data_IF_140529403289
#
_entry.id   IF_140529403289
#
_cell.length_a   1.000
_cell.length_b   1.000
_cell.length_c   1.000
_cell.angle_alpha   90.00
_cell.angle_beta   90.00
_cell.angle_gamma   90.00
#
_symmetry.space_group_name_H-M   'P 1'
#
loop_
_entity.id
_entity.type
_entity.pdbx_description
1 polymer ?
#
# COMPACT_ATOMS: atom_id res chain seq x y z
N UNK A 1 -20.36 22.17 -26.18
CA UNK A 1 -19.54 21.29 -25.09
C UNK A 1 -18.77 22.03 -24.55
N UNK A 2 -18.83 22.36 -23.21
CA UNK A 2 -17.80 22.57 -22.22
C UNK A 2 -16.70 21.57 -22.29
N UNK A 3 -15.62 21.18 -22.39
CA UNK A 3 -14.49 20.39 -22.24
C UNK A 3 -14.41 20.63 -21.08
N UNK A 4 -14.66 19.87 -19.91
CA UNK A 4 -14.21 19.55 -18.20
C UNK A 4 -13.33 18.97 -18.23
N UNK A 5 -12.03 19.97 -18.46
CA UNK A 5 -10.84 19.65 -18.26
C UNK A 5 -10.12 20.10 -16.54
N UNK A 6 -11.05 19.56 -15.80
CA UNK A 6 -10.80 19.74 -14.62
C UNK A 6 -9.15 19.27 -14.16
N UNK A 7 -8.36 20.35 -13.55
CA UNK A 7 -6.77 20.12 -13.45
C UNK A 7 -6.93 19.08 -12.85
N UNK A 8 -5.21 17.72 -13.56
CA UNK A 8 -5.61 16.82 -13.10
C UNK A 8 -4.88 17.37 -11.79
N UNK A 9 -5.48 17.31 -10.24
CA UNK A 9 -4.04 17.63 -9.19
C UNK A 9 -3.01 17.05 -9.23
N UNK A 10 -2.10 17.72 -9.75
CA UNK A 10 -0.43 17.38 -10.07
C UNK A 10 0.10 17.58 -8.36
N UNK A 11 -0.22 16.86 -7.39
CA UNK A 11 0.26 17.72 -6.24
C UNK A 11 0.94 16.51 -5.42
N UNK A 12 1.18 14.91 -6.17
CA UNK A 12 1.19 14.21 -5.56
C UNK A 12 2.28 13.30 -6.46
N UNK A 13 3.60 13.54 -6.20
CA UNK A 13 4.48 12.89 -6.91
C UNK A 13 4.74 11.40 -6.17
N UNK A 14 3.95 10.48 -6.90
CA UNK A 14 4.09 9.12 -6.56
C UNK A 14 5.74 8.56 -6.52
N UNK A 15 6.59 8.07 -5.42
CA UNK A 15 8.36 7.35 -5.72
C UNK A 15 8.41 6.11 -4.75
N UNK A 16 9.72 5.13 -5.01
CA UNK A 16 9.73 4.43 -4.38
C UNK A 16 10.50 4.81 -3.03
N UNK A 17 9.86 4.46 -1.85
CA UNK A 17 10.96 4.94 -0.76
C UNK A 17 12.13 4.77 -0.74
N UNK A 18 12.27 5.49 0.05
CA UNK A 18 13.77 5.76 0.13
C UNK A 18 13.94 5.61 2.05
N UNK A 19 15.34 5.16 2.26
CA UNK A 19 16.08 5.28 3.61
C UNK A 19 15.41 6.97 4.65
N UNK A 20 15.23 7.96 3.97
CA UNK A 20 15.31 9.20 4.99
C UNK A 20 13.68 9.21 5.25
N UNK A 21 12.45 8.82 4.23
CA UNK A 21 11.15 8.46 4.67
C UNK A 21 10.62 7.89 5.83
N UNK A 22 11.38 7.01 6.45
CA UNK A 22 11.31 6.06 7.71
C UNK A 22 10.29 6.51 8.31
N UNK A 23 10.53 7.64 9.16
CA UNK A 23 10.29 8.28 10.51
C UNK A 23 8.70 8.84 10.29
N UNK A 24 9.00 9.48 8.92
CA UNK A 24 7.51 10.20 8.49
C UNK A 24 6.65 8.86 8.59
N UNK A 25 6.71 8.29 7.81
CA UNK A 25 6.22 6.82 7.15
C UNK A 25 5.56 6.38 8.52
N UNK A 26 6.52 5.89 9.48
CA UNK A 26 5.45 5.32 10.89
C UNK A 26 5.04 6.40 11.62
N UNK A 27 4.96 7.82 11.34
CA UNK A 27 4.02 8.71 11.70
C UNK A 27 2.32 8.58 11.26
N UNK A 28 2.68 8.83 9.97
CA UNK A 28 1.34 8.37 9.07
C UNK A 28 0.75 7.21 9.31
N UNK A 29 1.43 5.71 9.35
CA UNK A 29 0.74 4.58 9.69
C UNK A 29 0.38 4.96 11.36
N UNK A 30 0.55 5.22 11.82
CA UNK A 30 0.17 5.35 13.03
C UNK A 30 -0.99 6.55 13.16
N UNK A 31 -0.90 7.78 12.81
CA UNK A 31 -1.85 8.93 12.49
C UNK A 31 -2.96 8.42 11.45
N UNK A 32 -2.87 7.19 10.84
CA UNK A 32 -3.65 6.45 9.82
C UNK A 32 -4.87 5.52 10.47
N UNK A 33 -3.81 4.80 11.54
CA UNK A 33 -4.53 3.72 12.26
C UNK A 33 -5.32 3.90 13.34
N UNK A 34 -4.78 5.36 14.08
CA UNK A 34 -5.22 5.41 15.48
C UNK A 34 -6.95 5.92 15.13
N UNK A 35 -7.34 6.12 14.07
CA UNK A 35 -8.58 6.21 14.05
C UNK A 35 -9.57 5.37 13.13
N UNK A 36 -8.85 3.94 13.17
CA UNK A 36 -9.56 3.18 13.24
C UNK A 36 -10.10 1.79 14.68
N UNK A 37 -11.14 1.18 14.70
CA UNK A 37 -11.20 0.32 16.10
C UNK A 37 -9.92 -0.97 16.60
N UNK A 38 -8.87 -1.35 15.58
CA UNK A 38 -8.35 -2.27 15.45
C UNK A 38 -7.01 -2.05 15.81
N UNK A 39 -7.04 -0.68 16.23
CA UNK A 39 -5.79 0.06 16.37
C UNK A 39 -5.19 -0.39 17.58
N UNK A 40 -3.65 -0.69 18.12
CA UNK A 40 -2.97 -1.32 19.18
C UNK A 40 -1.55 -0.12 19.18
N UNK A 41 -2.05 0.60 20.11
CA UNK A 41 -1.28 1.54 20.53
C UNK A 41 0.50 0.92 20.59
N UNK A 42 1.51 1.25 20.14
CA UNK A 42 2.44 0.82 20.21
C UNK A 42 2.87 -0.82 19.69
N UNK A 43 1.91 -1.36 19.05
CA UNK A 43 2.55 -2.81 18.73
C UNK A 43 3.18 -2.27 17.93
N UNK A 44 4.42 -3.64 17.38
CA UNK A 44 5.63 -3.11 16.75
C UNK A 44 5.28 -3.40 15.16
N UNK A 45 5.06 -2.40 14.17
CA UNK A 45 5.25 -2.30 12.76
C UNK A 45 6.58 -2.82 12.30
N UNK A 46 6.90 -3.85 12.33
CA UNK A 46 8.64 -4.56 12.13
C UNK A 46 8.99 -3.94 11.04
N UNK A 47 7.85 -4.87 9.65
CA UNK A 47 8.48 -4.01 8.43
C UNK A 47 8.06 -2.65 8.32
N UNK A 48 7.93 -1.82 9.32
CA UNK A 48 8.22 -0.30 8.57
C UNK A 48 9.28 -0.13 9.49
N UNK A 49 10.17 -0.69 10.81
CA UNK A 49 11.81 -0.20 11.15
C UNK A 49 11.97 -0.60 9.93
N UNK A 50 12.30 -1.59 8.72
CA UNK A 50 13.29 -2.13 7.73
C UNK A 50 12.45 -2.15 6.52
N UNK A 51 11.97 -1.20 6.08
CA UNK A 51 11.16 -1.08 4.90
C UNK A 51 11.67 -1.73 3.29
N UNK A 52 13.21 -1.37 3.71
CA UNK A 52 14.22 -2.05 2.03
C UNK A 52 13.99 -3.46 2.66
N UNK A 53 14.60 -4.28 3.71
CA UNK A 53 14.54 -5.51 4.26
C UNK A 53 13.70 -6.59 4.28
N UNK A 54 12.19 -5.89 4.63
CA UNK A 54 10.77 -6.67 4.36
C UNK A 54 10.58 -6.43 2.89
N UNK A 55 10.58 -5.04 2.37
CA UNK A 55 9.65 -5.10 0.74
C UNK A 55 10.10 -5.62 -0.51
N UNK A 56 11.25 -5.37 -0.56
CA UNK A 56 12.54 -5.07 -1.62
C UNK A 56 12.38 -6.89 -2.11
N UNK A 57 12.54 -7.54 -1.22
CA UNK A 57 12.71 -8.92 -1.83
C UNK A 57 11.30 -9.41 -2.76
N UNK A 58 11.37 -8.63 -3.79
CA UNK A 58 10.07 -9.22 -4.74
C UNK A 58 9.05 -8.42 -4.82
N UNK A 59 8.80 -7.54 -3.66
CA UNK A 59 7.57 -6.62 -3.64
C UNK A 59 7.99 -5.23 -3.79
N UNK A 60 6.86 -4.27 -3.29
CA UNK A 60 6.90 -2.85 -3.60
C UNK A 60 6.76 -2.03 -2.32
N UNK A 61 7.98 -1.29 -2.26
CA UNK A 61 6.84 0.14 -1.09
C UNK A 61 6.92 1.49 -1.72
N UNK A 62 5.71 2.26 -2.01
CA UNK A 62 6.22 3.50 -2.41
C UNK A 62 4.97 4.60 -1.41
N UNK A 63 5.74 5.43 -1.70
CA UNK A 63 5.36 7.04 -0.80
C UNK A 63 4.87 7.95 -1.83
N UNK A 64 3.71 8.57 -1.54
CA UNK A 64 3.05 9.64 -2.24
C UNK A 64 3.73 10.90 -1.75
N UNK A 65 4.61 11.86 -1.82
CA UNK A 65 4.84 13.02 -1.39
C UNK A 65 4.28 14.11 -2.15
N UNK A 66 3.68 14.96 -1.39
CA UNK A 66 3.57 16.55 -0.99
C UNK A 66 3.94 17.65 -0.44
N UNK A 67 4.55 18.78 -1.09
CA UNK A 67 5.38 20.05 -1.23
C UNK A 67 6.56 19.29 0.29
N UNK A 68 7.20 18.33 -0.60
CA UNK A 68 8.49 17.69 0.27
C UNK A 68 7.75 16.07 1.34
N UNK A 69 6.89 16.23 1.98
CA UNK A 69 6.39 14.80 2.52
C UNK A 69 5.90 14.37 2.85
N UNK A 70 5.85 12.74 3.12
CA UNK A 70 5.01 11.89 3.39
C UNK A 70 4.08 11.67 3.12
N UNK A 71 3.30 12.13 2.67
CA UNK A 71 1.24 11.93 2.72
C UNK A 71 0.83 10.84 2.58
N UNK A 72 1.28 9.44 1.60
CA UNK A 72 0.62 8.58 1.39
C UNK A 72 1.83 7.15 1.53
N UNK A 73 1.78 6.06 1.97
CA UNK A 73 1.81 4.77 1.42
C UNK A 73 0.83 3.95 1.10
N UNK A 74 1.35 3.07 0.02
CA UNK A 74 0.79 1.64 -0.19
C UNK A 74 2.35 0.83 -1.18
N UNK A 75 1.86 -0.55 -0.44
CA UNK A 75 2.66 -1.69 -0.63
C UNK A 75 2.70 -3.08 -1.01
N UNK A 76 3.17 -3.85 -1.43
CA UNK A 76 2.64 -5.38 -2.13
C UNK A 76 3.94 -5.75 -2.11
N UNK A 77 3.55 -7.47 -1.39
CA UNK A 77 4.53 -8.70 -1.27
C UNK A 77 3.91 -9.63 -2.01
N UNK A 78 4.90 -10.48 -2.20
CA UNK A 78 4.25 -11.86 -2.91
C UNK A 78 3.49 -12.51 -2.25
N UNK A 79 2.32 -12.84 -2.51
CA UNK A 79 1.24 -13.79 -1.64
C UNK A 79 2.07 -15.35 -1.49
N UNK A 80 2.10 -15.27 0.18
CA UNK A 80 2.91 -16.29 1.07
C UNK A 80 1.78 -17.73 0.30
N UNK A 81 2.99 -19.00 0.47
CA UNK A 81 2.40 -19.92 -0.66
C UNK A 81 0.69 -20.32 0.11
N UNK A 82 1.19 -20.32 1.12
CA UNK A 82 -0.49 -21.15 2.33
C UNK A 82 -1.69 -20.25 1.84
N UNK A 83 -1.78 -18.55 1.52
CA UNK A 83 -2.44 -18.20 1.53
C UNK A 83 -3.06 -18.41 -0.19
N UNK A 84 -2.25 -18.21 -1.22
CA UNK A 84 -1.95 -18.24 -2.34
C UNK A 84 -3.30 -19.78 -2.39
N UNK A 85 -2.76 -21.32 -1.88
CA UNK A 85 -3.97 -21.99 -1.93
C UNK A 85 -5.08 -22.00 -1.21
N UNK A 86 -5.81 -20.79 -0.46
CA UNK A 86 -6.98 -20.25 -0.39
C UNK A 86 -7.66 -19.04 -1.02
N UNK A 87 -6.88 -19.12 -2.34
CA UNK A 87 -7.34 -17.83 -2.83
C UNK A 87 -7.61 -18.88 -4.65
N UNK A 88 -7.68 -20.81 -4.66
CA UNK A 88 -8.23 -21.21 -5.64
C UNK A 88 -9.99 -20.97 -6.36
N UNK A 89 -9.94 -19.90 -7.06
CA UNK A 89 -10.82 -19.18 -7.43
C UNK A 89 -10.60 -19.13 -9.16
N UNK A 90 -11.22 -19.92 -9.88
CA UNK A 90 -11.25 -19.52 -11.70
C UNK A 90 -10.15 -19.31 -12.31
N UNK A 91 -9.46 -18.29 -11.95
CA UNK A 91 -8.70 -17.11 -12.94
C UNK A 91 -7.23 -16.32 -12.36
N UNK A 92 -7.14 -16.65 -10.98
CA UNK A 92 -5.52 -16.38 -10.31
C UNK A 92 -4.44 -17.51 -10.32
N UNK A 93 -3.50 -17.68 -11.38
CA UNK A 93 -2.36 -18.33 -11.32
C UNK A 93 -1.51 -17.55 -10.03
N UNK A 94 -1.43 -18.72 -8.90
CA UNK A 94 -0.57 -17.92 -7.61
C UNK A 94 0.44 -17.18 -7.86
N UNK A 95 1.17 -17.68 -9.34
CA UNK A 95 2.37 -16.62 -9.60
C UNK A 95 1.92 -15.00 -9.85
N UNK A 96 0.46 -14.76 -9.77
CA UNK A 96 0.18 -13.98 -10.66
C UNK A 96 -0.52 -13.15 -9.69
N UNK A 97 -0.42 -13.11 -8.24
CA UNK A 97 -1.29 -12.22 -7.13
C UNK A 97 -0.32 -12.08 -5.81
N UNK A 98 -0.47 -10.54 -5.93
CA UNK A 98 0.30 -9.80 -4.84
C UNK A 98 -0.70 -9.43 -3.55
N UNK A 99 -0.06 -9.49 -2.41
CA UNK A 99 -0.78 -9.19 -0.92
C UNK A 99 -0.86 -7.50 -0.95
N UNK A 100 -1.69 -6.73 -0.99
CA UNK A 100 -1.60 -4.93 -1.14
C UNK A 100 -1.58 -4.78 0.22
N UNK A 101 -0.32 -4.36 0.91
CA UNK A 101 -0.29 -3.98 2.36
C UNK A 101 0.20 -2.35 2.41
N UNK A 102 -0.21 -1.83 3.60
CA UNK A 102 0.25 -0.77 3.94
C UNK A 102 -0.19 0.40 3.47
N UNK A 103 -1.41 0.64 2.42
CA UNK A 103 -1.82 1.29 1.94
C UNK A 103 -2.72 2.64 3.07
N UNK A 104 -2.00 3.40 2.94
CA UNK A 104 -2.58 4.77 3.76
C UNK A 104 -2.48 6.22 3.44
N UNK A 105 -2.89 6.89 4.04
CA UNK A 105 -3.28 8.85 3.87
C UNK A 105 -3.43 9.31 4.55
N UNK A 106 -2.49 10.32 5.00
CA UNK A 106 -2.71 10.91 6.04
C UNK A 106 -4.13 11.22 6.33
N UNK A 107 -5.05 11.48 7.07
CA UNK A 107 -6.12 11.73 7.54
C UNK A 107 -6.51 13.34 7.11
N UNK A 108 -5.60 14.15 7.62
CA UNK A 108 -5.67 15.80 6.45
C UNK A 108 -5.65 15.78 5.09
N UNK A 109 -5.58 14.99 4.40
CA UNK A 109 -5.37 14.58 3.22
C UNK A 109 -6.32 13.69 2.46
N UNK A 110 -7.51 13.31 3.70
CA UNK A 110 -8.20 12.62 2.85
C UNK A 110 -9.77 13.16 1.49
N UNK A 111 -10.10 12.30 0.85
CA UNK A 111 -11.43 12.76 0.14
C UNK A 111 -10.43 13.29 -1.38
N UNK A 112 -8.79 13.78 -1.72
CA UNK A 112 -8.28 13.80 -2.93
C UNK A 112 -7.66 13.37 -3.66
N UNK A 113 -8.08 11.76 -3.77
CA UNK A 113 -7.79 10.79 -4.43
C UNK A 113 -6.60 10.18 -4.23
N UNK A 114 -5.93 10.94 -3.08
CA UNK A 114 -4.42 10.29 -3.14
C UNK A 114 -4.62 8.65 -3.33
N UNK A 115 -5.02 7.87 -2.25
CA UNK A 115 -5.40 6.65 -2.29
C UNK A 115 -5.47 5.66 -3.36
N UNK A 116 -6.00 6.78 -4.04
CA UNK A 116 -6.51 5.98 -6.01
C UNK A 116 -5.21 5.92 -6.43
N UNK A 117 -4.68 7.32 -6.83
CA UNK A 117 -3.45 7.42 -7.15
C UNK A 117 -2.48 6.70 -7.00
N UNK A 118 -2.17 6.39 -5.42
CA UNK A 118 -0.98 5.47 -4.93
C UNK A 118 -1.73 4.00 -5.44
N UNK A 119 -3.10 3.47 -5.59
CA UNK A 119 -3.39 2.49 -6.10
C UNK A 119 -2.54 2.12 -7.41
N UNK A 120 -3.51 3.07 -8.02
CA UNK A 120 -3.12 3.09 -9.98
C UNK A 120 -1.81 3.35 -10.09
N UNK A 121 -0.40 3.35 -9.11
CA UNK A 121 1.02 3.65 -10.02
C UNK A 121 1.33 2.10 -9.31
N UNK A 122 1.12 1.91 -7.90
CA UNK A 122 1.12 0.64 -7.11
C UNK A 122 0.93 -0.59 -8.35
N UNK A 123 -0.17 -0.95 -8.70
CA UNK A 123 -1.05 -1.60 -9.80
C UNK A 123 -0.12 -1.71 -11.22
N UNK A 124 0.28 -0.71 -11.43
CA UNK A 124 1.04 -0.34 -12.74
C UNK A 124 2.66 -1.25 -12.71
N UNK A 125 3.07 -0.72 -11.20
CA UNK A 125 4.35 -1.83 -11.31
C UNK A 125 4.58 -2.99 -10.73
N UNK A 126 3.36 -3.77 -10.42
CA UNK A 126 2.94 -4.84 -10.50
C UNK A 126 2.90 -5.50 -11.40
N UNK A 127 1.95 -4.98 -12.57
CA UNK A 127 1.92 -5.53 -13.43
C UNK A 127 2.97 -5.71 -14.33
N UNK A 128 4.08 -4.58 -14.09
CA UNK A 128 5.64 -4.68 -15.16
C UNK A 128 6.24 -5.63 -14.26
N UNK A 129 6.41 -6.40 -12.89
CA UNK A 129 7.10 -7.36 -12.53
C UNK A 129 6.44 -8.67 -12.55
N UNK A 130 5.38 -8.81 -12.36
CA UNK A 130 4.67 -10.25 -12.69
C UNK A 130 3.34 -9.88 -13.94
N UNK A 131 2.99 -9.31 -14.82
CA UNK A 131 2.12 -9.47 -15.86
C UNK A 131 0.61 -8.96 -15.44
N UNK A 132 -0.53 -10.28 -15.55
CA UNK A 132 -1.31 -9.86 -15.39
C UNK A 132 -1.83 -10.13 -13.77
N UNK A 133 -1.60 -8.99 -13.09
CA UNK A 133 -1.86 -9.40 -11.54
C UNK A 133 -2.85 -9.01 -10.89
N UNK A 134 -3.55 -9.65 -9.87
CA UNK A 134 -4.36 -9.09 -9.06
C UNK A 134 -3.70 -8.50 -7.64
N UNK A 135 -4.47 -7.60 -7.60
CA UNK A 135 -3.89 -6.45 -5.48
C UNK A 135 -5.18 -7.03 -4.47
N UNK A 136 -4.81 -8.07 -4.13
CA UNK A 136 -5.58 -8.41 -3.07
C UNK A 136 -5.50 -7.97 -1.54
N UNK A 137 -6.50 -7.26 -0.98
CA UNK A 137 -6.02 -7.07 0.68
C UNK A 137 -6.37 -8.32 1.19
N UNK A 138 -5.01 -8.26 2.39
CA UNK A 138 -5.20 -9.37 3.14
C UNK A 138 -6.39 -8.81 3.89
N UNK A 139 -7.28 -9.67 3.72
CA UNK A 139 -8.56 -10.28 4.91
C UNK A 139 -7.54 -10.97 6.25
N UNK A 140 -7.13 -10.31 6.83
CA UNK A 140 -6.44 -10.43 8.45
C UNK A 140 -7.40 -11.15 8.97
N UNK A 141 -7.94 -12.58 8.76
CA UNK A 141 -8.36 -13.20 9.17
C UNK A 141 -8.14 -13.65 10.97
N UNK A 142 -8.17 -12.77 12.15
CA UNK A 142 -7.38 -13.23 12.95
C UNK A 142 -8.42 -14.77 13.73
N UNK A 143 -7.58 -15.61 13.17
CA UNK A 143 -8.68 -16.59 14.53
C UNK A 143 -8.58 -16.44 15.60
N UNK A 144 -9.62 -16.10 16.16
CA UNK A 144 -9.84 -15.79 17.82
C UNK A 144 -9.88 -17.36 17.94
N UNK A 145 -8.91 -17.98 18.71
CA UNK A 145 -8.82 -19.01 19.49
C UNK A 145 -9.83 -18.98 20.61
N UNK A 146 -10.48 -20.22 20.57
CA UNK A 146 -11.50 -20.51 21.32
C UNK A 146 -10.77 -21.10 23.08
#
# INVERSE_FOLDING_TARGET
>A
MPTDTSPVDDDLTVRRFEPGDGQRVRELNEAAMSRTPEWVPGAPDRDLEDVPGHYFDGGEFLVGVRDGEVVATAAYEPLERWMAEQFEGDSATPDATVELSRMRVDPDCWGRGYGTEMYGELERRARVDFGDVELHLALYRRTIGG
#
